data_IF_693491989384
#
_entry.id   IF_693491989384
#
_cell.length_a   1.000
_cell.length_b   1.000
_cell.length_c   1.000
_cell.angle_alpha   90.00
_cell.angle_beta   90.00
_cell.angle_gamma   90.00
#
_symmetry.space_group_name_H-M   'P 1'
#
loop_
_entity.id
_entity.type
_entity.pdbx_description
1 polymer ?
#
# COMPACT_ATOMS: atom_id res chain seq x y z
N UNK A 1 6.28 26.36 4.26
CA UNK A 1 6.01 25.47 6.00
C UNK A 1 4.27 25.73 6.40
N UNK A 2 3.50 24.81 5.51
CA UNK A 2 2.49 25.18 5.63
C UNK A 2 1.78 23.79 6.90
N UNK A 3 1.44 24.49 7.78
CA UNK A 3 0.95 23.74 9.52
C UNK A 3 0.38 22.80 8.87
N UNK A 4 0.99 21.64 9.67
CA UNK A 4 0.35 20.41 10.26
C UNK A 4 -1.24 20.42 10.54
N UNK A 5 -2.33 20.88 9.26
CA UNK A 5 -3.63 20.79 9.31
C UNK A 5 -4.05 19.09 8.77
N UNK A 6 -4.02 18.47 9.99
CA UNK A 6 -5.00 17.35 9.45
C UNK A 6 -6.14 17.72 8.30
N UNK A 7 -6.28 17.24 7.72
CA UNK A 7 -7.57 17.25 6.52
C UNK A 7 -8.85 17.11 7.27
N UNK A 8 -9.78 18.01 7.30
CA UNK A 8 -11.37 17.61 7.53
C UNK A 8 -12.57 17.33 7.23
N UNK A 9 -12.97 16.46 7.75
CA UNK A 9 -14.69 15.67 6.77
C UNK A 9 -14.83 16.59 5.79
N UNK A 10 -15.44 18.16 5.77
CA UNK A 10 -15.12 18.61 5.01
C UNK A 10 -14.31 19.08 3.45
N UNK A 11 -13.22 18.12 3.45
CA UNK A 11 -11.85 18.92 2.63
C UNK A 11 -11.78 17.75 1.79
N UNK A 12 -11.24 18.57 0.19
CA UNK A 12 -11.49 17.60 -0.85
C UNK A 12 -10.99 16.13 -0.66
N UNK A 13 -11.38 15.19 -1.44
CA UNK A 13 -10.95 13.77 -0.85
C UNK A 13 -9.46 13.59 -1.33
N UNK A 14 -9.06 14.72 -2.94
CA UNK A 14 -7.88 14.96 -3.53
C UNK A 14 -6.83 15.24 -2.44
N UNK A 15 -7.19 15.51 -1.50
CA UNK A 15 -6.47 16.38 -0.02
C UNK A 15 -6.32 15.38 0.77
N UNK A 16 -7.19 14.50 1.45
CA UNK A 16 -7.23 14.01 2.25
C UNK A 16 -6.10 12.47 1.59
N UNK A 17 -6.54 12.11 0.47
CA UNK A 17 -5.34 11.21 0.09
C UNK A 17 -3.97 11.80 -0.02
N UNK A 18 -3.83 12.85 -0.58
CA UNK A 18 -2.70 13.51 -0.48
C UNK A 18 -1.62 13.48 1.00
N UNK A 19 -2.63 13.99 1.85
CA UNK A 19 -2.12 13.75 3.51
C UNK A 19 -2.00 11.98 3.58
N UNK A 20 -2.75 11.12 3.19
CA UNK A 20 -2.08 9.86 3.57
C UNK A 20 -0.80 9.50 3.03
N UNK A 21 -0.92 9.41 1.43
CA UNK A 21 0.17 9.69 0.80
C UNK A 21 1.70 10.16 1.54
N UNK A 22 1.45 11.44 2.13
CA UNK A 22 2.72 12.01 2.60
C UNK A 22 2.66 11.22 4.24
N UNK A 23 1.77 10.93 5.24
CA UNK A 23 2.10 10.08 6.04
C UNK A 23 3.06 9.14 6.12
N UNK A 24 2.37 8.11 5.30
CA UNK A 24 3.04 6.96 4.54
C UNK A 24 4.58 7.42 4.01
N UNK A 25 4.56 8.54 2.98
CA UNK A 25 6.31 8.11 2.76
C UNK A 25 6.92 8.54 3.82
N UNK A 26 6.64 9.58 4.23
CA UNK A 26 7.54 9.85 5.99
C UNK A 26 7.59 8.41 6.57
N UNK A 27 6.73 7.82 6.87
CA UNK A 27 6.68 6.70 7.88
C UNK A 27 7.71 5.68 7.29
N UNK A 28 7.44 5.37 5.85
CA UNK A 28 8.29 4.46 5.21
C UNK A 28 9.83 4.77 5.45
N UNK A 29 10.32 5.83 4.70
CA UNK A 29 11.40 6.39 4.77
C UNK A 29 12.50 6.64 6.36
N UNK A 30 11.41 7.09 7.40
CA UNK A 30 12.03 7.09 8.93
C UNK A 30 12.14 5.90 9.53
N UNK A 31 11.23 4.67 9.19
CA UNK A 31 11.44 3.27 9.61
C UNK A 31 12.52 2.53 8.92
N UNK A 32 12.85 2.91 7.51
CA UNK A 32 13.65 2.46 6.55
C UNK A 32 12.70 1.14 5.64
N UNK A 33 11.29 1.26 6.13
CA UNK A 33 10.64 -0.25 5.77
C UNK A 33 11.40 -0.92 4.51
N UNK A 34 11.80 -2.13 4.84
CA UNK A 34 11.62 -2.97 3.79
C UNK A 34 10.40 -2.99 2.87
N UNK A 35 10.48 -3.42 1.59
CA UNK A 35 9.35 -3.08 0.14
C UNK A 35 8.59 -4.64 0.29
N UNK A 36 9.44 -5.47 0.85
CA UNK A 36 8.55 -6.86 1.11
C UNK A 36 7.53 -6.77 2.84
N UNK A 37 7.66 -5.68 3.56
CA UNK A 37 7.14 -5.91 4.20
C UNK A 37 5.69 -4.59 4.36
N UNK A 38 5.90 -3.63 3.23
CA UNK A 38 5.32 -2.70 2.99
C UNK A 38 4.06 -3.49 2.32
N UNK A 39 4.66 -4.47 1.07
CA UNK A 39 3.76 -5.11 0.23
C UNK A 39 2.64 -5.91 1.24
N UNK A 40 3.34 -6.73 2.06
CA UNK A 40 2.17 -7.50 2.93
C UNK A 40 1.51 -6.78 3.66
N UNK A 41 1.62 -5.20 4.35
CA UNK A 41 0.47 -4.93 4.56
C UNK A 41 -0.53 -4.32 3.79
N UNK A 42 -0.47 -3.41 2.67
CA UNK A 42 -0.75 -2.98 1.39
C UNK A 42 -1.82 -4.44 0.97
N UNK A 43 -1.11 -5.28 0.52
CA UNK A 43 -1.64 -6.85 0.35
C UNK A 43 -3.17 -7.01 1.48
N UNK A 44 -2.40 -7.06 2.54
CA UNK A 44 -3.80 -7.46 3.58
C UNK A 44 -4.75 -6.49 3.70
N UNK A 45 -4.61 -5.16 3.66
CA UNK A 45 -5.34 -4.12 3.81
C UNK A 45 -6.19 -3.89 2.24
N UNK A 46 -6.12 -4.11 1.61
CA UNK A 46 -6.66 -3.76 0.22
C UNK A 46 -7.15 -5.33 0.02
N UNK A 47 -6.96 -6.09 0.14
CA UNK A 47 -7.86 -7.12 -0.29
C UNK A 47 -9.10 -7.20 0.87
N UNK A 48 -8.76 -6.78 2.46
CA UNK A 48 -9.97 -6.41 3.16
C UNK A 48 -11.03 -5.30 2.77
N UNK A 49 -10.12 -4.51 2.18
CA UNK A 49 -11.41 -3.84 1.57
C UNK A 49 -12.15 -3.78 0.24
N UNK A 50 -11.65 -4.37 -0.40
CA UNK A 50 -12.11 -4.51 -1.97
C UNK A 50 -12.92 -5.50 -1.41
N UNK A 51 -12.96 -6.58 -0.69
CA UNK A 51 -13.99 -7.56 -0.07
C UNK A 51 -15.43 -6.84 0.09
N UNK A 52 -14.64 -5.90 1.30
CA UNK A 52 -15.93 -5.22 1.64
C UNK A 52 -16.59 -4.11 0.73
N UNK A 53 -15.81 -3.41 0.03
CA UNK A 53 -16.59 -2.80 -1.22
C UNK A 53 -17.19 -3.48 -2.46
N UNK A 54 -17.12 -4.86 -2.86
CA UNK A 54 -17.19 -5.88 -3.30
C UNK A 54 -19.25 -6.17 -3.01
N UNK A 55 -18.97 -6.77 -1.21
CA UNK A 55 -20.09 -7.01 -0.68
C UNK A 55 -21.26 -5.61 -0.85
N UNK A 56 -20.51 -4.50 -0.27
CA UNK A 56 -21.55 -3.28 -0.17
C UNK A 56 -22.36 -2.83 -1.86
N UNK A 57 -21.95 -3.08 -2.68
CA UNK A 57 -21.98 -2.66 -4.50
C UNK A 57 -22.65 -3.85 -4.90
N UNK A 58 -22.44 -5.40 -4.44
CA UNK A 58 -23.79 -6.48 -4.71
C UNK A 58 -24.91 -6.07 -3.87
N UNK A 59 -24.60 -5.44 -2.63
CA UNK A 59 -26.57 -4.93 -2.24
C UNK A 59 -27.08 -3.99 -2.82
N UNK A 60 -26.25 -3.21 -3.02
CA UNK A 60 -26.77 -1.87 -3.65
C UNK A 60 -26.51 -2.14 -5.25
N UNK A 61 -26.69 -3.16 -5.75
CA UNK A 61 -26.95 -2.90 -7.56
C UNK A 61 -25.66 -2.41 -8.08
N UNK A 62 -24.22 -2.48 -7.65
CA UNK A 62 -23.37 -1.20 -8.07
C UNK A 62 -22.46 -2.01 -8.71
N UNK A 63 -21.95 -1.65 -9.96
CA UNK A 63 -20.54 -2.14 -10.59
C UNK A 63 -19.64 -1.43 -10.22
N UNK A 64 -18.35 -1.79 -9.40
CA UNK A 64 -17.18 -1.21 -8.97
C UNK A 64 -16.13 -1.41 -10.07
N UNK A 65 -15.65 -0.05 -10.48
CA UNK A 65 -14.16 0.14 -11.18
C UNK A 65 -13.38 -0.95 -11.28
N UNK A 66 -13.27 -1.51 -12.26
CA UNK A 66 -11.95 -2.36 -12.60
C UNK A 66 -10.31 -1.56 -11.82
N UNK A 67 -9.99 -0.67 -11.50
CA UNK A 67 -8.82 -0.10 -10.96
C UNK A 67 -9.00 -0.22 -9.64
N UNK A 68 -10.32 -0.25 -9.20
CA UNK A 68 -10.43 -0.25 -7.42
C UNK A 68 -10.16 -1.66 -7.71
N UNK A 69 -11.16 -2.45 -8.20
CA UNK A 69 -10.86 -4.55 -7.83
C UNK A 69 -9.53 -4.73 -8.03
N UNK A 70 -8.96 -4.79 -8.83
CA UNK A 70 -7.46 -5.10 -9.59
C UNK A 70 -6.26 -4.09 -9.34
N UNK A 71 -5.51 -4.77 -9.29
CA UNK A 71 -4.06 -4.42 -8.87
C UNK A 71 -3.59 -3.66 -10.38
N UNK A 72 -2.61 -2.56 -10.44
CA UNK A 72 -2.45 -2.12 -11.30
C UNK A 72 -1.41 -2.74 -12.09
N UNK A 73 -1.62 -2.51 -13.74
CA UNK A 73 -0.34 -3.57 -14.26
C UNK A 73 1.22 -3.02 -13.76
N UNK A 74 2.05 -3.57 -13.63
CA UNK A 74 3.69 -3.18 -13.28
C UNK A 74 4.26 -3.51 -15.07
N UNK A 75 5.34 -2.38 -14.74
CA UNK A 75 5.41 -2.61 -16.28
C UNK A 75 7.38 -3.87 -15.78
N UNK A 76 6.70 -5.08 -16.22
CA UNK A 76 7.52 -5.97 -15.65
C UNK A 76 8.74 -6.41 -16.82
N UNK A 77 10.02 -6.04 -16.47
CA UNK A 77 11.12 -6.70 -17.50
C UNK A 77 12.08 -7.47 -17.10
N UNK A 78 11.12 -8.39 -16.44
CA UNK A 78 12.29 -9.54 -15.88
C UNK A 78 11.57 -11.35 -16.47
N UNK A 79 12.68 -11.86 -17.16
CA UNK A 79 12.20 -13.58 -17.62
C UNK A 79 11.94 -13.57 -15.93
N UNK A 80 10.86 -14.42 -15.96
CA UNK A 80 10.61 -15.25 -14.16
C UNK A 80 11.55 -16.15 -14.69
N UNK A 81 12.55 -16.57 -13.92
CA UNK A 81 13.27 -17.23 -13.71
C UNK A 81 13.25 -17.83 -12.29
N UNK A 82 13.05 -19.00 -12.69
CA UNK A 82 11.91 -19.47 -11.24
C UNK A 82 13.08 -20.05 -10.21
N UNK A 83 14.24 -19.20 -10.23
CA UNK A 83 15.70 -19.69 -9.47
C UNK A 83 15.31 -19.77 -8.09
N UNK A 84 14.80 -20.22 -7.75
CA UNK A 84 15.02 -20.82 -5.93
C UNK A 84 15.31 -19.62 -4.60
N UNK A 85 13.49 -18.92 -5.31
CA UNK A 85 13.31 -18.20 -3.98
C UNK A 85 13.19 -18.56 -2.67
N UNK A 86 13.24 -17.93 -1.16
CA UNK A 86 13.07 -18.26 -0.23
C UNK A 86 11.57 -18.23 -0.04
N UNK A 87 11.16 -19.22 0.72
CA UNK A 87 9.70 -19.55 0.64
C UNK A 87 9.11 -18.93 1.59
N UNK A 88 7.40 -18.12 1.29
CA UNK A 88 6.80 -17.53 1.96
C UNK A 88 6.59 -17.75 3.56
N UNK A 89 6.76 -18.84 4.00
CA UNK A 89 6.97 -19.23 5.57
C UNK A 89 8.28 -18.70 5.88
N UNK A 90 8.95 -18.68 5.29
CA UNK A 90 10.38 -18.38 6.11
C UNK A 90 10.65 -16.72 5.87
N UNK A 91 9.84 -16.13 4.72
CA UNK A 91 9.45 -14.35 4.89
C UNK A 91 8.91 -14.37 5.55
N UNK A 92 7.74 -14.71 6.48
CA UNK A 92 6.51 -14.76 7.47
C UNK A 92 7.46 -14.48 8.73
N UNK A 93 8.94 -15.70 8.83
CA UNK A 93 9.44 -15.26 10.23
C UNK A 93 10.24 -14.70 9.99
N UNK A 94 10.73 -13.61 9.22
CA UNK A 94 11.52 -12.97 9.22
C UNK A 94 11.82 -11.40 9.39
N UNK A 95 10.54 -11.28 8.43
CA UNK A 95 9.56 -9.78 8.39
C UNK A 95 9.49 -9.16 10.03
N UNK A 96 9.60 -7.84 10.36
CA UNK A 96 9.35 -7.46 11.32
C UNK A 96 7.59 -6.60 11.75
N UNK A 97 7.32 -7.60 12.62
CA UNK A 97 6.01 -7.48 13.05
C UNK A 97 5.32 -6.03 13.41
N UNK A 98 6.39 -5.50 14.11
CA UNK A 98 6.42 -4.14 14.92
C UNK A 98 5.70 -3.18 14.07
N UNK A 99 7.06 -3.45 12.90
CA UNK A 99 6.70 -2.27 11.83
C UNK A 99 5.77 -2.41 11.45
N UNK A 100 5.44 -3.32 10.88
CA UNK A 100 4.10 -4.08 9.82
C UNK A 100 3.07 -2.97 10.69
N UNK A 101 2.59 -3.64 11.55
CA UNK A 101 1.50 -3.17 12.74
C UNK A 101 1.29 -2.05 12.95
N UNK A 102 2.62 -1.01 12.92
CA UNK A 102 3.00 0.50 12.96
C UNK A 102 2.16 1.37 11.45
N UNK A 103 2.29 0.71 10.44
CA UNK A 103 2.30 1.38 9.32
C UNK A 103 1.03 0.83 8.95
N UNK A 104 0.36 -0.58 9.25
CA UNK A 104 -1.35 -0.74 9.47
C UNK A 104 -2.25 0.49 9.96
N UNK A 105 -1.65 0.25 11.63
CA UNK A 105 -2.29 1.33 12.00
C UNK A 105 -2.07 2.99 11.75
N UNK A 106 -1.50 3.05 10.79
CA UNK A 106 -1.40 4.91 10.40
C UNK A 106 -1.50 4.43 9.33
N UNK A 107 -2.35 4.07 8.76
CA UNK A 107 -3.11 3.43 7.50
C UNK A 107 -4.80 3.75 7.85
N UNK A 108 -4.98 2.98 8.95
CA UNK A 108 -6.05 2.85 9.44
C UNK A 108 -6.24 4.59 10.42
N UNK A 109 -5.67 5.15 10.96
CA UNK A 109 -5.64 6.17 11.83
C UNK A 109 -5.91 7.61 10.69
N UNK A 110 -5.12 7.51 9.37
CA UNK A 110 -5.21 8.71 8.95
C UNK A 110 -6.70 8.79 7.64
N UNK A 111 -7.02 7.10 7.44
CA UNK A 111 -7.69 6.98 6.57
C UNK A 111 -9.51 7.70 8.03
N UNK A 112 -9.46 6.69 8.61
CA UNK A 112 -10.70 7.47 9.82
C UNK A 112 -10.53 8.85 10.17
N UNK A 113 -9.45 9.22 10.20
CA UNK A 113 -9.56 10.86 11.26
C UNK A 113 -9.85 11.69 9.76
N UNK A 114 -9.46 11.46 8.83
CA UNK A 114 -9.92 12.88 7.61
C UNK A 114 -11.32 12.34 6.91
N UNK A 115 -11.69 11.27 7.34
CA UNK A 115 -13.10 10.15 6.60
C UNK A 115 -12.44 10.62 5.42
N UNK A 116 -11.73 10.09 5.00
CA UNK A 116 -11.06 9.41 3.55
C UNK A 116 -12.02 8.53 2.95
N UNK A 117 -13.12 8.39 1.58
CA UNK A 117 -13.91 8.10 1.06
C UNK A 117 -13.23 6.94 0.94
N UNK A 118 -14.08 5.78 1.25
CA UNK A 118 -13.14 4.36 1.15
C UNK A 118 -12.53 3.77 -0.08
N UNK A 119 -13.53 3.98 -0.91
CA UNK A 119 -13.23 3.86 -2.76
C UNK A 119 -11.71 4.57 -3.13
N UNK A 120 -11.97 5.99 -2.62
CA UNK A 120 -10.49 7.04 -2.86
C UNK A 120 -9.28 6.76 -2.01
N UNK A 121 -9.32 6.22 -0.85
CA UNK A 121 -8.44 5.36 0.14
C UNK A 121 -8.26 4.16 -0.90
N UNK A 122 -8.53 3.57 -0.93
CA UNK A 122 -8.33 2.15 -2.39
C UNK A 122 -7.11 2.30 -3.44
N UNK A 123 -7.97 3.33 -4.14
CA UNK A 123 -7.45 4.16 -5.30
C UNK A 123 -5.74 4.74 -4.49
N UNK A 124 -5.82 5.18 -3.60
CA UNK A 124 -4.61 6.08 -3.20
C UNK A 124 -3.47 4.38 -2.68
N UNK A 125 -3.89 3.73 -1.79
CA UNK A 125 -2.90 2.08 -1.89
C UNK A 125 -2.64 1.19 -2.99
N UNK A 126 -3.51 1.59 -4.27
CA UNK A 126 -3.42 0.65 -5.27
C UNK A 126 -2.03 1.87 -5.55
N UNK A 127 -1.71 2.98 -5.75
CA UNK A 127 -0.54 2.95 -6.17
C UNK A 127 0.71 3.11 -5.74
N UNK A 128 0.81 2.68 -3.92
CA UNK A 128 1.26 2.13 -3.42
C UNK A 128 1.90 0.90 -3.45
N UNK A 129 0.47 -0.51 -3.72
CA UNK A 129 0.18 -1.70 -4.65
C UNK A 129 1.65 -1.71 -5.41
N UNK A 130 1.62 -0.45 -6.58
CA UNK A 130 1.82 -0.90 -7.96
C UNK A 130 3.56 -0.70 -7.69
N UNK A 131 3.69 0.89 -6.99
CA UNK A 131 5.32 0.48 -6.76
C UNK A 131 6.32 -0.12 -5.88
N UNK A 132 5.26 -1.27 -4.88
CA UNK A 132 5.61 -1.87 -4.04
C UNK A 132 6.02 -3.56 -5.37
N UNK A 133 5.04 -3.85 -5.82
CA UNK A 133 5.42 -5.24 -6.76
C UNK A 133 6.07 -4.36 -7.84
N UNK A 134 6.34 -3.33 -8.46
CA UNK A 134 7.22 -3.10 -9.44
C UNK A 134 9.02 -3.35 -8.70
N UNK A 135 9.04 -3.12 -7.39
CA UNK A 135 10.21 -3.67 -6.85
C UNK A 135 10.63 -4.67 -6.15
N UNK A 136 9.59 -5.34 -6.08
CA UNK A 136 10.16 -6.54 -5.88
C UNK A 136 10.15 -7.61 -7.22
N UNK A 137 9.47 -6.95 -8.01
CA UNK A 137 9.50 -7.87 -9.68
C UNK A 137 11.14 -7.49 -10.04
N UNK A 138 12.04 -6.82 -9.44
CA UNK A 138 13.68 -6.78 -10.02
C UNK A 138 14.13 -7.28 -8.79
N UNK A 139 13.65 -7.58 -7.62
CA UNK A 139 13.93 -8.21 -6.74
C UNK A 139 14.67 -9.76 -7.25
N UNK A 140 16.34 -9.63 -7.19
CA UNK A 140 16.64 -11.04 -7.73
C UNK A 140 16.84 -12.15 -6.72
N UNK A 141 16.66 -11.69 -5.31
CA UNK A 141 17.23 -12.25 -3.88
C UNK A 141 16.24 -11.75 -2.73
N UNK A 142 17.32 -12.88 -1.51
CA UNK A 142 16.43 -12.36 -0.36
C UNK A 142 16.68 -11.28 0.01
N UNK A 143 17.85 -10.70 0.31
CA UNK A 143 18.71 -9.34 0.56
C UNK A 143 17.68 -7.89 0.10
N UNK A 144 17.54 -8.35 -0.83
CA UNK A 144 16.35 -7.41 -1.66
C UNK A 144 15.33 -6.96 -1.73
N UNK A 145 14.62 -8.27 -1.35
CA UNK A 145 13.18 -8.41 -0.58
C UNK A 145 13.39 -7.66 0.66
N UNK A 146 14.02 -6.98 1.14
CA UNK A 146 14.25 -6.70 2.66
C UNK A 146 15.18 -4.95 2.63
N UNK A 147 15.64 -4.77 0.97
CA UNK A 147 15.86 -3.50 0.84
C UNK A 147 14.71 -2.55 1.42
N UNK A 148 15.18 -1.38 1.72
CA UNK A 148 14.44 -0.28 1.91
C UNK A 148 13.43 -0.20 1.07
N UNK A 149 12.37 0.47 0.52
CA UNK A 149 11.85 0.72 -0.22
C UNK A 149 12.37 2.08 -0.87
N UNK A 150 12.27 2.37 -2.18
CA UNK A 150 12.87 3.25 -2.76
C UNK A 150 11.63 3.82 -3.28
N UNK A 151 11.37 5.58 -2.88
CA UNK A 151 10.39 6.18 -3.38
C UNK A 151 10.67 7.16 -4.32
N UNK A 152 10.24 7.56 -5.36
CA UNK A 152 10.97 8.06 -6.24
C UNK A 152 10.69 9.73 -5.91
N UNK A 153 11.34 10.68 -5.75
CA UNK A 153 11.71 12.21 -5.19
C UNK A 153 10.21 12.95 -5.68
N UNK A 154 9.22 12.62 -6.33
CA UNK A 154 7.91 13.27 -6.75
C UNK A 154 6.62 12.19 -6.22
N UNK A 155 6.90 11.24 -5.73
CA UNK A 155 6.56 10.17 -5.38
C UNK A 155 4.45 10.74 -5.08
#
# INVERSE_FOLDING_TARGET
MSEDRIPTEDSPSTEKMLFLQENMVHLVNQMSMPVIEVSLVLSKYLNRMVDELEKKAAMNDEILPENVLNPWPIEATGDLDTRGGMSLERILEIVDQDRMDILDTLIRTVINATELPFMDAVLALRRWEQLARTQLSFASGVGQLFSPMDLPEEF
#
